data_IF_820248888780
#
_entry.id   IF_820248888780
#
_cell.length_a   1.000
_cell.length_b   1.000
_cell.length_c   1.000
_cell.angle_alpha   90.00
_cell.angle_beta   90.00
_cell.angle_gamma   90.00
#
_symmetry.space_group_name_H-M   'P 1'
#
loop_
_entity.id
_entity.type
_entity.pdbx_description
1 polymer ?
#
# COMPACT_ATOMS: atom_id res chain seq x y z
N UNK A 1 -66.19 26.90 31.34
CA UNK A 1 -64.58 26.76 31.26
C UNK A 1 -64.78 25.17 30.50
N UNK A 2 -64.53 24.94 29.34
CA UNK A 2 -63.90 23.51 28.72
C UNK A 2 -62.71 23.54 28.79
N UNK A 3 -62.02 22.46 29.33
CA UNK A 3 -60.88 22.35 29.71
C UNK A 3 -60.08 21.59 28.32
N UNK A 4 -59.59 22.02 27.32
CA UNK A 4 -58.93 21.16 26.33
C UNK A 4 -58.16 20.54 26.58
N UNK A 5 -57.70 19.19 26.29
CA UNK A 5 -56.45 18.30 26.71
C UNK A 5 -55.87 18.28 25.29
N UNK A 6 -54.57 18.49 25.33
CA UNK A 6 -53.71 18.64 24.08
C UNK A 6 -53.46 17.65 23.83
N UNK A 7 -53.61 17.02 22.14
CA UNK A 7 -53.40 16.11 21.50
C UNK A 7 -52.03 15.78 21.32
N UNK A 8 -51.21 14.42 21.52
CA UNK A 8 -50.35 14.82 21.24
C UNK A 8 -49.78 14.70 20.00
N UNK A 9 -48.88 14.95 19.35
CA UNK A 9 -48.07 15.06 18.08
C UNK A 9 -47.70 13.70 17.61
N UNK A 10 -48.37 13.43 16.15
CA UNK A 10 -47.29 12.71 16.13
C UNK A 10 -45.96 11.96 15.86
N UNK A 11 -45.59 11.25 16.62
CA UNK A 11 -44.25 10.81 16.77
C UNK A 11 -43.81 10.64 15.02
N UNK A 12 -42.81 11.89 14.76
CA UNK A 12 -41.76 11.57 13.47
C UNK A 12 -41.53 9.73 13.49
N UNK A 13 -41.98 9.25 12.15
CA UNK A 13 -41.38 8.08 12.21
C UNK A 13 -39.92 8.85 11.08
N UNK A 14 -39.20 8.99 12.06
CA UNK A 14 -37.65 8.39 11.35
C UNK A 14 -37.28 7.44 10.16
N UNK A 15 -37.82 8.30 8.90
CA UNK A 15 -37.52 7.53 7.41
C UNK A 15 -36.42 6.55 7.84
N UNK A 16 -36.54 5.01 7.54
CA UNK A 16 -35.51 4.27 7.75
C UNK A 16 -34.69 4.36 6.64
N UNK A 17 -33.91 5.23 6.53
CA UNK A 17 -32.64 5.09 5.25
C UNK A 17 -31.72 3.90 5.63
N UNK A 18 -31.86 3.16 4.71
CA UNK A 18 -30.89 1.63 4.25
C UNK A 18 -29.17 2.37 4.96
N UNK A 19 -28.47 3.64 4.49
CA UNK A 19 -27.64 4.06 4.52
C UNK A 19 -27.17 4.51 6.79
N UNK A 20 -28.54 4.79 7.15
CA UNK A 20 -28.17 5.08 8.81
C UNK A 20 -28.25 3.82 9.94
N UNK A 21 -28.67 2.31 9.34
CA UNK A 21 -28.68 1.27 9.86
C UNK A 21 -26.95 1.19 9.90
N UNK A 22 -25.66 0.83 11.24
CA UNK A 22 -24.96 0.48 10.94
C UNK A 22 -25.02 -1.17 11.54
N UNK A 23 -24.43 -2.02 11.28
CA UNK A 23 -24.32 -3.44 11.38
C UNK A 23 -22.25 -3.64 11.91
N UNK A 24 -22.41 -4.55 12.60
CA UNK A 24 -20.60 -5.01 12.73
C UNK A 24 -20.35 -6.15 12.24
N UNK A 25 -19.23 -6.39 11.57
CA UNK A 25 -18.49 -7.70 10.85
C UNK A 25 -17.00 -8.03 11.64
N UNK A 26 -17.08 -9.14 11.65
CA UNK A 26 -15.49 -9.39 12.24
C UNK A 26 -14.53 -10.09 10.66
N UNK A 27 -13.93 -8.77 10.29
CA UNK A 27 -12.93 -9.66 9.28
C UNK A 27 -10.88 -9.71 9.59
N UNK A 28 -10.95 -10.99 9.52
CA UNK A 28 -9.22 -11.49 9.58
C UNK A 28 -8.44 -11.36 8.90
N UNK A 29 -7.93 -10.40 8.92
CA UNK A 29 -6.78 -9.76 8.56
C UNK A 29 -5.11 -10.04 8.90
N UNK A 30 -4.79 -11.15 8.68
CA UNK A 30 -3.83 -11.68 8.96
C UNK A 30 -2.51 -11.62 8.06
N UNK A 31 -2.92 -11.51 6.83
CA UNK A 31 -2.16 -10.94 5.65
C UNK A 31 -1.98 -9.54 5.44
N UNK A 32 -2.36 -8.48 6.81
CA UNK A 32 -1.61 -7.24 6.85
C UNK A 32 -0.85 -6.69 7.82
N UNK A 33 -1.31 -7.77 9.42
CA UNK A 33 -0.49 -7.85 10.71
C UNK A 33 -1.15 -9.31 10.99
N UNK A 34 0.05 -10.49 11.12
CA UNK A 34 0.08 -11.55 11.78
C UNK A 34 -0.84 -11.67 13.03
N UNK A 35 -0.24 -10.69 13.90
CA UNK A 35 -0.26 -10.65 15.51
C UNK A 35 -2.16 -10.45 15.61
N UNK A 36 -2.91 -10.18 14.67
CA UNK A 36 -3.99 -9.79 15.32
C UNK A 36 -5.08 -10.46 14.25
N UNK A 37 -5.61 -11.18 15.56
CA UNK A 37 -6.72 -12.35 14.74
C UNK A 37 -7.89 -11.86 13.64
N UNK A 38 -8.62 -10.62 14.13
CA UNK A 38 -9.65 -10.11 13.61
C UNK A 38 -9.76 -8.57 13.86
N UNK A 39 -10.47 -7.55 13.18
CA UNK A 39 -10.58 -6.52 13.42
C UNK A 39 -12.53 -6.41 13.37
N UNK A 40 -13.35 -5.57 14.00
CA UNK A 40 -14.38 -5.87 14.58
C UNK A 40 -14.46 -3.93 13.49
N UNK A 41 -15.42 -4.25 12.27
CA UNK A 41 -15.99 -3.00 11.64
C UNK A 41 -17.42 -2.60 12.29
N UNK A 42 -17.54 -1.22 12.28
CA UNK A 42 -18.81 -0.63 11.75
C UNK A 42 -18.90 -0.56 10.32
N UNK A 43 -20.24 -1.36 9.70
CA UNK A 43 -20.25 -1.10 8.14
C UNK A 43 -22.08 -1.21 8.16
N UNK A 44 -22.56 -0.55 7.16
CA UNK A 44 -23.65 -0.11 6.70
C UNK A 44 -24.19 -1.23 5.78
N UNK A 45 -25.41 -1.76 5.49
CA UNK A 45 -25.99 -3.22 4.19
C UNK A 45 -25.26 -2.82 3.39
N UNK A 46 -24.89 -1.64 3.05
CA UNK A 46 -24.59 -1.21 1.60
C UNK A 46 -23.45 -0.81 1.31
N UNK A 47 -22.73 -1.18 2.49
CA UNK A 47 -21.06 -1.15 2.48
C UNK A 47 -20.77 -2.21 1.44
N UNK A 48 -19.97 -2.11 0.48
CA UNK A 48 -19.07 -2.70 -0.61
C UNK A 48 -17.69 -3.45 -0.04
N UNK A 49 -17.34 -4.53 -0.03
CA UNK A 49 -16.03 -5.47 -0.34
C UNK A 49 -14.94 -4.67 -0.39
N UNK A 50 -14.81 -3.91 -1.75
CA UNK A 50 -13.89 -3.03 -1.67
C UNK A 50 -13.83 -1.73 -0.66
N UNK A 51 -14.98 -1.18 -0.23
CA UNK A 51 -14.33 -0.10 1.02
C UNK A 51 -14.27 -0.70 2.39
N UNK A 52 -14.91 -1.89 2.24
CA UNK A 52 -14.25 -3.08 3.46
C UNK A 52 -12.89 -2.88 3.50
N UNK A 53 -11.63 -3.02 2.06
CA UNK A 53 -10.25 -3.20 1.95
C UNK A 53 -10.00 -2.05 1.94
N UNK A 54 -10.10 -0.58 1.76
CA UNK A 54 -9.68 0.46 1.90
C UNK A 54 -9.94 1.09 3.54
N UNK A 55 -11.16 0.65 4.09
CA UNK A 55 -11.32 0.53 5.44
C UNK A 55 -10.00 0.12 6.15
N UNK A 56 -9.62 -1.40 6.18
CA UNK A 56 -8.99 -1.71 6.59
C UNK A 56 -7.50 -1.67 6.22
N UNK A 57 -7.22 -1.03 5.48
CA UNK A 57 -5.90 -0.39 5.16
C UNK A 57 -5.95 0.76 5.21
N UNK A 58 -6.58 1.81 5.72
CA UNK A 58 -6.90 3.24 6.52
C UNK A 58 -6.56 2.44 8.15
N UNK A 59 -7.10 1.63 8.28
CA UNK A 59 -6.95 1.64 9.77
C UNK A 59 -5.49 0.88 10.17
N UNK A 60 -5.27 -0.17 9.42
CA UNK A 60 -3.58 -0.50 9.76
C UNK A 60 -2.35 0.52 9.23
N UNK A 61 -2.91 1.19 8.65
CA UNK A 61 -1.59 3.00 8.20
C UNK A 61 -1.16 1.92 6.91
N UNK A 62 -1.75 1.03 6.04
CA UNK A 62 -1.26 0.35 4.84
C UNK A 62 -1.09 1.35 3.51
N UNK A 63 -0.71 2.38 3.72
CA UNK A 63 -1.63 3.60 2.54
C UNK A 63 -0.23 3.10 1.36
N UNK A 64 1.07 2.56 1.45
CA UNK A 64 1.90 1.77 0.72
C UNK A 64 1.31 0.90 -0.04
N UNK A 65 0.43 0.22 -0.07
CA UNK A 65 -0.50 -0.70 -0.51
C UNK A 65 -1.51 -0.53 -1.43
N UNK A 66 -0.94 -1.23 -2.67
CA UNK A 66 -2.98 -1.38 -3.32
C UNK A 66 -4.04 -1.50 -3.14
N UNK A 67 -5.03 -0.99 -2.39
CA UNK A 67 -6.33 -1.96 -2.60
C UNK A 67 -6.78 -2.57 -3.38
N UNK A 68 -6.22 -2.71 -4.27
CA UNK A 68 -6.65 -3.79 -5.68
C UNK A 68 -5.76 -5.00 -5.40
N UNK A 69 -4.80 -4.94 -4.67
CA UNK A 69 -3.94 -6.74 -3.80
C UNK A 69 -4.86 -7.18 -3.34
N UNK A 70 -6.15 -6.91 -2.66
CA UNK A 70 -6.65 -7.37 -1.76
C UNK A 70 -8.31 -7.98 -1.94
N UNK A 71 -8.68 -9.08 -1.94
CA UNK A 71 -10.14 -9.06 -1.41
C UNK A 71 -10.57 -9.79 -0.30
N UNK A 72 -12.03 -9.72 0.20
CA UNK A 72 -12.36 -10.41 0.90
C UNK A 72 -13.03 -11.57 0.35
N UNK A 73 -12.79 -13.02 1.57
CA UNK A 73 -13.36 -14.05 1.29
C UNK A 73 -14.50 -14.23 2.55
N UNK A 74 -15.23 -15.72 1.84
CA UNK A 74 -16.41 -15.52 3.31
C UNK A 74 -16.17 -16.61 3.61
N UNK A 75 -16.23 -18.21 4.35
CA UNK A 75 -16.26 -18.93 4.95
C UNK A 75 -17.42 -19.01 5.43
N UNK A 76 -18.22 -20.36 4.97
CA UNK A 76 -19.43 -20.61 5.47
C UNK A 76 -19.86 -21.76 5.54
N UNK A 77 -20.32 -21.91 6.65
CA UNK A 77 -20.50 -23.30 7.22
C UNK A 77 -21.96 -24.47 7.03
N UNK A 78 -22.13 -24.88 6.32
CA UNK A 78 -23.25 -25.74 5.60
C UNK A 78 -23.99 -27.06 6.85
N UNK A 79 -24.54 -26.42 8.24
CA UNK A 79 -24.63 -27.70 9.03
C UNK A 79 -25.04 -29.32 8.29
N UNK A 80 -26.22 -29.25 7.68
CA UNK A 80 -26.64 -30.17 6.73
C UNK A 80 -25.87 -31.09 6.48
N UNK A 81 -24.42 -31.03 5.89
CA UNK A 81 -23.58 -31.63 4.93
C UNK A 81 -22.04 -31.60 5.47
N UNK A 82 -21.98 -30.65 6.92
CA UNK A 82 -20.99 -30.95 7.48
C UNK A 82 -19.49 -30.05 6.84
N UNK A 83 -19.96 -29.82 5.55
CA UNK A 83 -18.71 -28.78 4.53
C UNK A 83 -18.95 -27.49 5.16
N UNK A 84 -17.65 -27.21 4.48
CA UNK A 84 -17.05 -25.72 5.00
C UNK A 84 -16.98 -25.02 3.79
N UNK A 85 -17.23 -24.19 3.27
CA UNK A 85 -17.12 -23.50 1.77
C UNK A 85 -16.58 -22.26 1.82
N UNK A 86 -15.39 -21.98 1.27
CA UNK A 86 -14.85 -20.84 1.38
C UNK A 86 -15.81 -19.72 -0.11
N UNK A 87 -16.16 -18.66 -0.16
CA UNK A 87 -16.63 -17.86 -1.45
C UNK A 87 -15.68 -16.94 -1.64
N UNK A 88 -15.08 -16.20 -2.80
CA UNK A 88 -14.50 -15.30 -2.77
C UNK A 88 -15.12 -14.54 -3.42
N UNK A 89 -15.58 -13.06 -2.59
CA UNK A 89 -16.14 -11.99 -2.57
C UNK A 89 -15.89 -10.80 -3.93
N UNK A 90 -16.76 -10.64 -4.71
CA UNK A 90 -16.33 -9.73 -5.28
C UNK A 90 -16.36 -7.75 -5.20
N UNK A 91 -16.14 -7.51 -5.66
CA UNK A 91 -15.72 -5.66 -4.78
C UNK A 91 -16.86 -5.17 -4.46
N UNK A 92 -18.00 -5.56 -5.21
CA UNK A 92 -19.85 -5.25 -5.03
C UNK A 92 -20.12 -5.85 -3.89
N UNK A 93 -19.94 -6.83 -3.88
CA UNK A 93 -20.70 -7.75 -2.81
C UNK A 93 -20.52 -6.76 -1.22
N UNK A 94 -21.91 -7.26 -0.75
CA UNK A 94 -21.90 -6.34 0.37
C UNK A 94 -22.08 -7.19 1.39
N UNK A 95 -20.90 -7.12 2.56
CA UNK A 95 -20.37 -8.24 3.52
C UNK A 95 -21.67 -8.61 4.47
N UNK A 96 -22.04 -6.98 4.77
CA UNK A 96 -23.60 -6.88 5.84
C UNK A 96 -24.63 -7.94 5.77
N UNK A 97 -24.82 -7.72 4.35
CA UNK A 97 -25.92 -8.44 3.60
C UNK A 97 -25.78 -9.75 3.78
N UNK A 98 -24.90 -10.10 3.47
CA UNK A 98 -24.35 -11.75 3.19
C UNK A 98 -24.42 -12.19 4.86
N UNK A 99 -23.53 -12.12 5.61
CA UNK A 99 -23.89 -12.10 7.00
C UNK A 99 -25.16 -12.42 7.18
N UNK A 100 -26.22 -11.31 6.90
CA UNK A 100 -27.40 -11.72 7.64
C UNK A 100 -28.25 -12.67 6.89
N UNK A 101 -28.17 -13.34 5.94
CA UNK A 101 -28.64 -14.57 5.17
C UNK A 101 -28.12 -15.56 5.80
N UNK A 102 -27.37 -15.63 6.83
CA UNK A 102 -26.38 -16.52 7.69
C UNK A 102 -26.56 -16.91 9.41
N UNK A 103 -27.12 -18.40 10.13
CA UNK A 103 -27.33 -18.11 11.03
C UNK A 103 -26.05 -17.09 11.72
N UNK A 104 -26.64 -16.42 12.89
CA UNK A 104 -25.25 -15.85 13.73
C UNK A 104 -23.70 -16.45 13.97
N UNK A 105 -22.78 -16.47 13.52
CA UNK A 105 -21.67 -16.98 14.11
C UNK A 105 -20.91 -18.00 13.05
N UNK A 106 -21.62 -18.21 11.56
CA UNK A 106 -21.29 -19.31 11.06
C UNK A 106 -20.80 -18.55 9.91
N UNK A 107 -20.88 -17.27 9.61
CA UNK A 107 -19.66 -16.31 8.64
C UNK A 107 -18.71 -16.20 9.07
N UNK A 108 -17.61 -16.13 8.14
CA UNK A 108 -16.03 -15.54 9.00
C UNK A 108 -15.80 -14.89 7.32
N UNK A 109 -15.33 -13.47 7.74
CA UNK A 109 -14.94 -13.21 6.33
C UNK A 109 -13.16 -12.63 6.58
N UNK A 110 -12.59 -13.22 5.49
CA UNK A 110 -10.99 -13.21 5.96
C UNK A 110 -10.65 -11.87 4.66
N UNK A 111 -9.49 -11.25 5.29
CA UNK A 111 -8.78 -10.39 3.89
C UNK A 111 -7.89 -11.54 3.27
N UNK A 112 -7.85 -11.29 1.59
CA UNK A 112 -6.85 -12.10 1.39
C UNK A 112 -6.02 -11.17 0.42
N UNK A 113 -4.75 -11.68 -0.24
CA UNK A 113 -4.14 -11.42 -0.87
C UNK A 113 -4.24 -11.56 -2.18
N UNK A 114 -4.16 -11.08 -3.51
CA UNK A 114 -4.27 -11.33 -4.85
C UNK A 114 -2.25 -11.72 -5.69
N UNK A 115 -1.92 -11.99 -6.19
CA UNK A 115 -0.69 -11.91 -6.79
C UNK A 115 -0.71 -10.43 -6.96
N UNK A 116 0.99 -9.99 -6.75
CA UNK A 116 1.14 -8.95 -6.72
C UNK A 116 2.56 -8.79 -6.96
N UNK A 117 3.20 -7.23 -6.77
CA UNK A 117 5.02 -7.02 -6.67
C UNK A 117 4.95 -6.30 -6.65
N UNK A 118 6.51 -5.80 -5.22
CA UNK A 118 6.71 -4.37 -5.08
C UNK A 118 7.71 -3.60 -6.45
N UNK A 119 6.85 -2.23 -6.92
CA UNK A 119 7.39 -1.36 -7.35
C UNK A 119 8.36 -0.10 -6.50
N UNK A 120 9.65 -0.27 -7.27
CA UNK A 120 10.28 1.07 -6.46
C UNK A 120 10.25 2.24 -7.62
N UNK A 121 9.96 3.89 -7.50
CA UNK A 121 9.65 4.85 -7.95
C UNK A 121 10.42 5.96 -7.75
N UNK A 122 10.61 6.65 -8.44
CA UNK A 122 11.29 7.90 -8.12
C UNK A 122 10.33 8.94 -7.92
N UNK A 123 9.97 9.78 -6.94
CA UNK A 123 9.00 10.42 -6.50
C UNK A 123 9.33 11.70 -6.61
N UNK A 124 10.60 12.63 -6.43
CA UNK A 124 11.30 13.79 -6.43
C UNK A 124 10.20 14.87 -6.60
N UNK A 125 9.26 14.76 -7.67
CA UNK A 125 8.68 15.61 -8.35
C UNK A 125 7.24 15.50 -7.63
N UNK A 126 6.82 14.68 -6.87
CA UNK A 126 5.84 14.80 -5.54
C UNK A 126 6.33 15.36 -4.45
N UNK A 127 7.53 15.18 -4.03
CA UNK A 127 8.34 15.50 -2.92
C UNK A 127 9.60 15.64 -2.95
N UNK A 128 9.81 16.65 -2.92
CA UNK A 128 11.52 16.84 -3.47
C UNK A 128 12.87 16.70 -2.24
N UNK A 129 12.67 16.05 -1.38
CA UNK A 129 13.27 15.25 -0.22
C UNK A 129 13.34 13.78 -0.72
N UNK A 130 12.13 13.03 -1.03
CA UNK A 130 11.92 11.79 -1.67
C UNK A 130 13.30 11.19 -3.06
N UNK A 131 14.16 10.04 -2.18
CA UNK A 131 14.33 9.39 -3.06
C UNK A 131 13.93 8.66 -4.00
N UNK A 132 13.07 8.29 -3.22
CA UNK A 132 12.40 6.75 -3.75
C UNK A 132 11.10 6.49 -3.05
N UNK A 133 9.83 5.81 -3.78
CA UNK A 133 8.75 5.14 -2.74
C UNK A 133 8.62 3.85 -3.17
N UNK A 134 8.36 2.89 -2.17
CA UNK A 134 8.19 1.62 -3.41
C UNK A 134 6.62 1.26 -2.38
N UNK A 135 6.19 0.83 -3.83
CA UNK A 135 4.83 0.37 -3.48
C UNK A 135 4.41 -1.06 -3.52
N UNK A 136 3.38 -1.47 -2.92
CA UNK A 136 2.99 -2.89 -2.95
C UNK A 136 2.15 -2.73 -4.01
N UNK A 137 1.82 -3.44 -5.32
CA UNK A 137 0.76 -3.38 -6.33
C UNK A 137 0.10 -4.66 -6.65
N UNK A 138 -0.77 -4.65 -7.17
CA UNK A 138 -1.77 -6.26 -7.59
C UNK A 138 -0.94 -5.83 -9.49
N UNK A 139 -0.97 -7.19 -9.97
CA UNK A 139 -0.95 -7.41 -11.26
C UNK A 139 -2.04 -6.41 -12.06
N UNK A 140 -2.61 -5.98 -11.77
CA UNK A 140 -3.76 -5.36 -12.29
C UNK A 140 -4.09 -3.74 -12.46
N UNK A 141 -3.45 -3.34 -11.50
CA UNK A 141 -2.61 -1.83 -11.19
C UNK A 141 -2.64 -0.97 -12.27
N UNK A 142 -3.41 -0.22 -12.83
CA UNK A 142 -2.69 0.45 -13.62
C UNK A 142 -1.80 1.98 -13.33
N UNK A 143 -1.42 2.65 -14.39
CA UNK A 143 -0.06 3.65 -13.47
C UNK A 143 -1.02 5.22 -12.95
N UNK A 144 -2.47 5.28 -13.59
CA UNK A 144 -3.06 6.21 -12.81
C UNK A 144 -3.62 5.83 -11.50
N UNK A 145 -3.69 4.74 -11.27
CA UNK A 145 -3.92 4.26 -9.68
C UNK A 145 -2.30 4.10 -9.10
N UNK A 146 -1.31 3.95 -9.53
CA UNK A 146 -0.24 3.65 -8.66
C UNK A 146 0.09 5.29 -8.67
N UNK A 147 -0.03 6.59 -9.31
CA UNK A 147 -0.04 7.33 -9.31
C UNK A 147 -1.03 7.97 -7.40
N UNK A 148 -2.21 7.39 -8.10
CA UNK A 148 -3.39 8.11 -6.61
C UNK A 148 -2.65 7.50 -5.70
N UNK A 149 -2.22 6.14 -5.63
CA UNK A 149 -1.38 5.35 -4.67
C UNK A 149 -0.19 6.34 -4.02
N UNK A 150 0.07 7.06 -4.77
CA UNK A 150 1.39 7.98 -4.07
C UNK A 150 1.11 9.01 -3.81
N UNK A 151 -0.09 9.85 -4.72
CA UNK A 151 -0.78 10.97 -4.21
C UNK A 151 -0.93 10.79 -2.71
N UNK A 152 -1.74 9.70 -2.86
CA UNK A 152 -2.10 8.97 -1.41
C UNK A 152 -1.45 9.45 -0.27
N UNK A 153 -0.33 8.37 -0.67
CA UNK A 153 0.57 8.16 0.90
C UNK A 153 1.35 9.81 1.03
N UNK A 154 1.16 10.82 0.59
CA UNK A 154 1.68 12.04 0.89
C UNK A 154 0.90 13.06 0.89
N UNK A 155 -0.69 12.72 1.12
CA UNK A 155 -2.11 13.34 1.58
C UNK A 155 -2.28 14.85 1.03
N UNK A 156 -1.95 14.42 -0.51
CA UNK A 156 -1.86 15.32 -1.88
C UNK A 156 -3.45 15.23 -2.26
N UNK A 157 -3.78 16.16 -2.28
CA UNK A 157 -5.14 16.61 -3.25
C UNK A 157 -5.31 17.20 -4.38
N UNK A 158 -3.71 16.45 -5.05
CA UNK A 158 -3.40 16.94 -6.85
C UNK A 158 -4.10 15.67 -7.57
N UNK A 159 -4.30 15.77 -8.61
CA UNK A 159 -5.16 15.10 -9.16
C UNK A 159 -4.28 14.46 -10.34
N UNK A 160 -4.19 13.03 -10.52
CA UNK A 160 -3.08 11.95 -11.51
C UNK A 160 -2.64 13.13 -12.37
N UNK A 161 -3.75 13.19 -13.36
CA UNK A 161 -3.60 13.59 -15.01
C UNK A 161 -2.12 14.70 -14.71
N UNK A 162 -1.97 15.35 -13.31
CA UNK A 162 -0.76 16.41 -13.22
C UNK A 162 0.66 15.95 -13.34
N UNK A 163 0.61 14.40 -13.81
CA UNK A 163 1.52 13.82 -13.01
C UNK A 163 1.62 12.79 -14.55
N UNK A 164 2.67 12.09 -14.88
CA UNK A 164 3.34 11.13 -15.61
C UNK A 164 4.31 10.06 -15.09
N UNK A 165 3.60 8.88 -15.24
CA UNK A 165 4.81 7.87 -14.79
C UNK A 165 5.98 7.49 -16.28
N UNK A 166 7.24 7.52 -16.11
CA UNK A 166 7.95 7.29 -17.17
C UNK A 166 8.72 6.26 -16.59
N UNK A 167 9.24 5.42 -17.52
CA UNK A 167 10.15 3.96 -17.69
C UNK A 167 11.54 4.76 -17.99
N UNK A 168 12.40 4.38 -17.29
CA UNK A 168 13.60 5.34 -17.79
C UNK A 168 15.34 4.30 -17.56
N UNK A 169 15.99 4.40 -18.88
CA UNK A 169 17.10 3.26 -18.54
C UNK A 169 18.81 4.48 -18.68
N UNK A 170 19.24 4.66 -17.59
CA UNK A 170 20.19 5.90 -18.16
C UNK A 170 20.97 5.12 -19.03
N UNK A 171 21.53 4.12 -18.77
CA UNK A 171 22.85 3.46 -19.56
C UNK A 171 22.24 3.04 -20.99
N UNK A 172 21.29 3.27 -21.51
CA UNK A 172 20.55 3.14 -22.91
C UNK A 172 20.09 4.46 -23.15
N UNK A 173 20.69 5.72 -22.45
CA UNK A 173 20.20 6.77 -22.33
C UNK A 173 18.30 7.00 -23.04
N UNK A 174 17.81 5.82 -22.74
CA UNK A 174 16.13 5.63 -23.16
C UNK A 174 15.31 6.40 -21.62
N UNK A 175 14.43 7.11 -22.46
CA UNK A 175 12.73 7.40 -21.55
C UNK A 175 11.64 7.19 -22.49
N UNK A 176 10.50 6.56 -21.96
CA UNK A 176 9.25 6.26 -22.06
C UNK A 176 8.59 6.69 -21.12
N UNK A 177 7.50 7.30 -21.39
CA UNK A 177 6.06 7.73 -20.85
C UNK A 177 5.36 6.51 -20.89
N UNK A 178 4.61 6.61 -20.03
CA UNK A 178 3.97 5.22 -19.83
C UNK A 178 2.43 5.26 -20.00
N UNK A 179 1.50 4.87 -20.85
CA UNK A 179 -0.16 5.07 -20.83
C UNK A 179 -0.46 4.82 -19.37
N UNK A 180 -1.26 5.57 -19.29
CA UNK A 180 -2.72 5.81 -17.84
C UNK A 180 -2.97 4.00 -17.63
N UNK A 181 -3.16 3.47 -18.66
CA UNK A 181 -3.70 2.23 -18.63
C UNK A 181 -2.44 1.31 -18.62
N UNK A 182 -1.29 1.21 -18.83
CA UNK A 182 -0.29 0.34 -18.63
C UNK A 182 0.04 -0.49 -17.30
N UNK A 183 0.44 -1.31 -17.14
CA UNK A 183 0.42 -2.29 -15.89
C UNK A 183 1.81 -2.01 -15.24
N UNK A 184 2.30 -1.22 -14.31
CA UNK A 184 3.51 -0.76 -14.20
C UNK A 184 4.47 -2.25 -13.85
N UNK A 185 3.77 -2.82 -12.63
CA UNK A 185 4.11 -4.05 -12.81
C UNK A 185 4.74 -5.28 -13.66
N UNK A 186 3.96 -5.16 -14.54
CA UNK A 186 4.42 -6.12 -15.86
C UNK A 186 5.07 -5.29 -16.52
N UNK A 187 5.04 -3.95 -16.50
CA UNK A 187 6.40 -3.39 -17.79
C UNK A 187 7.66 -3.60 -16.36
N UNK A 188 7.64 -3.36 -15.45
CA UNK A 188 8.99 -3.66 -14.52
C UNK A 188 9.37 -5.39 -15.03
N UNK A 189 8.31 -6.68 -14.65
CA UNK A 189 9.00 -7.84 -15.09
C UNK A 189 9.45 -7.78 -16.32
N UNK A 190 9.22 -7.06 -17.38
CA UNK A 190 9.67 -7.23 -18.98
C UNK A 190 10.85 -6.56 -19.13
N UNK A 191 11.46 -5.69 -18.18
CA UNK A 191 12.65 -5.30 -17.68
C UNK A 191 13.81 -6.32 -18.45
N UNK A 192 15.13 -6.21 -19.26
CA UNK A 192 16.24 -7.16 -19.03
C UNK A 192 16.41 -7.17 -18.00
N UNK A 193 17.02 -8.31 -17.32
CA UNK A 193 18.28 -8.47 -15.97
C UNK A 193 19.23 -8.03 -15.78
N UNK A 194 19.53 -7.55 -16.69
CA UNK A 194 21.35 -6.39 -16.89
C UNK A 194 20.83 -5.06 -16.72
N UNK A 195 19.49 -4.70 -16.69
CA UNK A 195 19.15 -3.37 -16.83
C UNK A 195 19.15 -2.12 -15.80
N UNK A 196 19.27 -0.83 -15.72
CA UNK A 196 19.27 0.07 -15.04
C UNK A 196 17.84 0.75 -14.97
N UNK A 197 16.61 -0.16 -15.41
CA UNK A 197 15.64 0.40 -15.58
C UNK A 197 14.54 0.97 -14.09
N UNK A 198 14.04 2.34 -14.02
CA UNK A 198 13.63 2.38 -13.18
C UNK A 198 11.91 2.87 -13.64
N UNK A 199 11.16 3.43 -12.68
CA UNK A 199 10.18 4.06 -12.88
C UNK A 199 10.64 5.17 -11.90
N UNK A 200 9.77 6.33 -12.78
CA UNK A 200 9.95 8.16 -12.41
C UNK A 200 8.88 8.86 -12.63
N UNK A 201 8.49 9.79 -11.65
CA UNK A 201 7.55 10.76 -11.82
C UNK A 201 7.83 11.93 -12.01
N UNK A 202 7.19 12.80 -13.11
CA UNK A 202 7.27 13.56 -13.68
C UNK A 202 5.99 14.79 -13.85
N UNK A 203 6.01 16.28 -13.27
CA UNK A 203 4.84 16.48 -13.08
C UNK A 203 4.61 17.40 -14.68
N UNK A 204 3.36 17.23 -15.06
CA UNK A 204 2.41 17.89 -16.72
C UNK A 204 2.41 19.08 -16.66
N UNK A 205 3.46 20.27 -17.63
CA UNK A 205 3.26 21.81 -17.24
C UNK A 205 2.02 22.22 -17.72
N UNK A 206 0.85 21.18 -18.54
CA UNK A 206 -0.45 21.49 -18.93
C UNK A 206 -1.62 21.14 -18.62
N UNK A 207 -1.40 20.56 -16.94
CA UNK A 207 -2.81 20.08 -16.20
C UNK A 207 -3.46 21.58 -16.06
N UNK A 208 -5.09 21.95 -16.46
CA UNK A 208 -5.50 23.07 -16.47
C UNK A 208 -5.55 23.41 -14.92
N UNK A 209 -5.64 24.46 -14.83
CA UNK A 209 -5.91 24.89 -13.18
C UNK A 209 -7.08 24.50 -12.30
N UNK A 210 -7.63 23.31 -11.68
CA UNK A 210 -8.39 23.10 -10.93
C UNK A 210 -9.64 24.18 -11.10
N UNK A 211 -10.99 24.18 -11.50
CA UNK A 211 -11.54 25.51 -11.19
C UNK A 211 -11.40 25.88 -9.80
N UNK A 212 -11.34 26.95 -9.75
CA UNK A 212 -12.20 28.01 -8.04
C UNK A 212 -13.17 27.09 -7.34
N UNK A 213 -12.93 26.24 -6.47
CA UNK A 213 -13.64 26.16 -5.64
C UNK A 213 -14.04 27.33 -5.15
N UNK A 214 -14.93 27.88 -5.31
CA UNK A 214 -16.04 28.92 -4.68
C UNK A 214 -16.11 28.03 -3.38
N UNK A 215 -14.90 28.75 -2.10
CA UNK A 215 -15.64 28.40 -0.73
C UNK A 215 -16.32 29.55 -0.61
N UNK A 216 -17.35 29.67 0.42
CA UNK A 216 -17.69 30.81 1.10
C UNK A 216 -16.62 31.34 1.82
N UNK A 217 -16.70 32.88 1.27
CA UNK A 217 -15.32 33.84 2.24
C UNK A 217 -14.77 33.31 3.73
N UNK A 218 -13.61 32.94 4.33
CA UNK A 218 -13.67 32.55 5.53
C UNK A 218 -13.59 33.89 6.42
N UNK A 219 -14.58 33.49 7.20
CA UNK A 219 -14.85 34.74 8.60
C UNK A 219 -13.14 34.91 9.07
N UNK A 220 -12.77 35.82 9.12
CA UNK A 220 -11.74 36.51 9.89
C UNK A 220 -11.56 36.18 11.41
N UNK A 221 -10.58 34.87 11.61
CA UNK A 221 -10.19 34.54 12.92
C UNK A 221 -8.80 34.34 12.75
N UNK A 222 -8.16 35.30 13.99
CA UNK A 222 -6.84 35.53 14.00
C UNK A 222 -6.56 34.31 15.23
N UNK A 223 -4.90 33.87 15.01
CA UNK A 223 -4.40 33.70 16.17
C UNK A 223 -3.01 32.74 15.07
N UNK A 224 -1.90 33.41 15.52
CA UNK A 224 -0.38 32.82 15.22
C UNK A 224 -0.05 31.55 15.80
N UNK A 225 1.10 30.86 15.08
CA UNK A 225 2.34 30.21 15.93
C UNK A 225 2.51 29.19 15.69
N UNK A 226 3.21 28.20 14.55
CA UNK A 226 4.27 27.32 14.50
C UNK A 226 4.66 26.24 15.46
N UNK A 227 5.34 24.95 14.70
CA UNK A 227 5.70 24.14 14.93
C UNK A 227 6.44 23.31 14.17
N UNK A 228 7.37 22.99 13.00
CA UNK A 228 7.46 21.78 12.04
C UNK A 228 8.51 21.02 12.48
N UNK A 229 8.91 20.44 13.79
CA UNK A 229 9.77 19.73 14.06
C UNK A 229 9.77 18.11 14.15
N UNK A 230 7.91 17.51 14.13
CA UNK A 230 7.74 16.15 13.94
C UNK A 230 8.18 15.27 12.81
N UNK A 231 8.68 15.76 12.03
CA UNK A 231 8.42 15.37 10.62
C UNK A 231 9.96 14.05 10.12
N UNK A 232 11.27 14.71 10.91
CA UNK A 232 12.33 14.02 10.76
C UNK A 232 12.51 12.90 11.68
N UNK A 233 11.84 12.57 12.72
CA UNK A 233 11.90 11.71 13.76
C UNK A 233 10.80 10.27 12.79
N UNK A 234 9.95 10.35 11.73
CA UNK A 234 9.27 9.41 11.27
C UNK A 234 9.90 8.89 10.01
N UNK A 235 10.44 9.71 9.74
CA UNK A 235 11.76 8.92 8.87
C UNK A 235 12.87 7.84 9.07
N UNK A 236 12.85 7.70 10.35
CA UNK A 236 14.20 7.05 10.79
C UNK A 236 13.26 5.65 10.85
N UNK A 237 12.79 5.60 11.69
CA UNK A 237 11.84 4.48 12.05
C UNK A 237 11.40 3.62 10.81
N UNK A 238 10.93 4.41 9.86
CA UNK A 238 10.09 3.25 8.62
C UNK A 238 11.77 2.89 7.93
N UNK A 239 12.45 2.83 7.79
CA UNK A 239 14.08 2.31 7.35
C UNK A 239 14.25 1.19 8.12
N UNK A 240 13.71 1.38 9.43
CA UNK A 240 14.00 -0.18 10.13
C UNK A 240 12.97 -1.38 10.11
N UNK A 241 11.75 -0.90 9.89
CA UNK A 241 10.93 -1.79 9.43
C UNK A 241 11.17 -1.93 8.01
N UNK A 242 11.20 -1.39 7.08
CA UNK A 242 11.77 -2.12 6.05
C UNK A 242 13.21 -3.42 5.98
N UNK A 243 13.55 -3.47 6.72
CA UNK A 243 14.78 -4.35 6.89
C UNK A 243 14.77 -5.48 7.73
N UNK A 244 13.47 -5.25 8.85
CA UNK A 244 12.78 -6.76 8.98
C UNK A 244 12.27 -7.73 7.97
N UNK A 245 11.48 -6.49 7.33
CA UNK A 245 10.24 -7.32 6.19
C UNK A 245 10.81 -8.29 5.16
N UNK A 246 12.78 -7.98 4.50
CA UNK A 246 13.16 -8.78 3.67
C UNK A 246 13.51 -9.87 4.44
N UNK A 247 13.60 -9.92 5.47
CA UNK A 247 14.61 -11.02 6.20
C UNK A 247 13.30 -12.28 6.89
N UNK A 248 12.17 -11.75 6.00
CA UNK A 248 11.28 -12.74 6.48
C UNK A 248 10.91 -14.40 5.27
N UNK A 249 11.20 -15.57 5.97
CA UNK A 249 11.35 -16.60 4.86
C UNK A 249 9.86 -16.27 4.27
N UNK A 250 9.06 -16.20 3.55
CA UNK A 250 8.69 -17.01 2.49
C UNK A 250 8.09 -18.38 2.16
N UNK A 251 7.30 -19.03 3.12
CA UNK A 251 7.19 -20.39 2.69
C UNK A 251 7.13 -20.71 1.41
N UNK A 252 7.78 -21.41 0.50
CA UNK A 252 8.06 -21.71 -0.40
C UNK A 252 7.08 -23.18 -0.53
N UNK A 253 5.99 -23.15 -1.19
CA UNK A 253 5.51 -24.51 -1.33
C UNK A 253 4.99 -24.75 -2.82
N UNK A 254 5.63 -25.40 -3.58
CA UNK A 254 6.68 -26.19 -4.31
C UNK A 254 6.76 -27.21 -5.51
N UNK A 255 7.90 -27.22 -6.18
CA UNK A 255 8.71 -27.42 -7.30
C UNK A 255 9.91 -27.55 -7.19
N UNK A 256 9.99 -28.40 -7.56
CA UNK A 256 11.70 -29.26 -8.02
C UNK A 256 12.40 -28.29 -8.83
N UNK A 257 13.80 -27.93 -8.59
CA UNK A 257 14.40 -27.50 -9.44
C UNK A 257 16.07 -27.54 -9.42
N UNK A 258 16.53 -28.33 -9.83
CA UNK A 258 18.18 -28.88 -9.36
C UNK A 258 19.08 -27.93 -9.17
N UNK A 259 19.65 -27.57 -8.57
CA UNK A 259 21.13 -27.64 -8.47
C UNK A 259 22.04 -26.51 -8.44
N UNK A 260 23.25 -26.85 -7.76
CA UNK A 260 24.32 -25.63 -7.27
C UNK A 260 24.16 -24.63 -6.56
N UNK A 261 24.71 -25.06 -5.56
CA UNK A 261 25.23 -24.23 -3.68
C UNK A 261 26.64 -23.07 -4.11
N UNK A 262 26.10 -21.66 -4.05
CA UNK A 262 27.25 -21.07 -4.23
C UNK A 262 27.27 -19.90 -2.85
N UNK A 263 28.86 -20.21 -2.04
CA UNK A 263 29.46 -19.99 -1.29
C UNK A 263 29.33 -18.59 -0.73
N UNK A 264 29.17 -18.58 1.13
CA UNK A 264 30.01 -18.20 2.08
C UNK A 264 30.77 -16.71 0.99
N UNK A 265 30.44 -15.69 1.05
CA UNK A 265 31.37 -14.26 0.93
C UNK A 265 30.69 -13.08 1.95
N UNK A 266 30.66 -12.95 3.31
CA UNK A 266 30.82 -12.17 3.82
C UNK A 266 31.79 -12.15 4.90
N UNK A 267 32.97 -12.01 5.42
CA UNK A 267 33.74 -11.85 6.26
C UNK A 267 34.77 -11.32 5.97
N UNK A 268 35.38 -10.23 5.64
CA UNK A 268 36.91 -9.60 5.86
C UNK A 268 37.49 -8.58 4.67
N UNK A 269 36.56 -7.11 5.23
CA UNK A 269 37.30 -6.06 5.24
C UNK A 269 37.22 -5.12 6.62
N UNK A 270 37.85 -5.47 7.45
CA UNK A 270 37.74 -4.40 8.67
C UNK A 270 39.54 -4.78 9.19
N UNK A 271 40.48 -3.60 9.49
CA UNK A 271 41.52 -3.47 9.94
C UNK A 271 42.81 -4.04 9.04
N UNK A 272 43.36 -2.96 8.55
CA UNK A 272 44.95 -2.33 9.69
C UNK A 272 45.26 -1.58 8.70
N UNK A 273 45.04 -0.12 9.08
CA UNK A 273 46.42 1.00 9.36
C UNK A 273 47.37 0.80 10.56
N UNK A 274 48.08 1.57 10.16
CA UNK A 274 49.43 1.38 11.50
C UNK A 274 50.18 0.29 11.36
N UNK A 275 51.25 0.57 11.25
CA UNK A 275 52.71 0.59 11.75
C UNK A 275 53.48 -0.83 10.56
N UNK A 276 54.64 0.45 9.96
CA UNK A 276 56.02 0.53 10.66
C UNK A 276 57.01 1.30 9.26
N UNK A 277 57.58 2.06 9.45
CA UNK A 277 58.69 2.37 9.16
C UNK A 277 59.92 1.42 9.83
N UNK A 278 60.95 1.21 8.74
CA UNK A 278 62.23 0.57 8.96
C UNK A 278 62.68 0.56 7.99
N UNK A 279 63.80 1.27 7.89
CA UNK A 279 64.90 1.15 6.99
C UNK A 279 65.70 0.05 6.77
N UNK A 280 66.13 -0.84 6.15
CA UNK A 280 67.79 -1.59 5.85
C UNK A 280 67.48 -2.55 4.11
N UNK A 281 68.47 -2.02 3.48
CA UNK A 281 69.89 -2.78 3.20
C UNK A 281 69.90 -3.67 2.86
N UNK A 282 70.06 -4.13 1.61
CA UNK A 282 71.47 -4.55 0.92
C UNK A 282 71.49 -5.96 0.13
N UNK A 283 72.44 -5.88 -1.08
CA UNK A 283 72.67 -6.47 -1.54
C UNK A 283 71.57 -8.03 -2.68
N UNK A 284 71.74 -7.77 -4.06
CA UNK A 284 72.67 -8.90 -5.00
C UNK A 284 72.45 -8.76 -6.30
N UNK A 285 73.21 -8.77 -7.12
CA UNK A 285 73.51 -8.35 -8.25
C UNK A 285 72.63 -9.96 -9.13
N UNK A 286 72.56 -9.49 -11.18
CA UNK A 286 71.91 -10.58 -11.62
C UNK A 286 73.14 -11.01 -12.16
N UNK A 287 72.45 -12.45 -12.94
CA UNK A 287 73.37 -13.06 -14.27
C UNK A 287 72.62 -13.42 -15.15
N UNK A 288 72.36 -13.84 -16.50
CA UNK A 288 72.41 -14.33 -17.51
C UNK A 288 71.83 -15.45 -17.56
N UNK A 289 70.65 -15.83 -18.26
CA UNK A 289 70.68 -16.83 -19.63
C UNK A 289 69.15 -16.44 -20.18
#
# INVERSE_FOLDING_TARGET
MATVTPVPAPRMRLALHPHNIHTTIKVYARCLRPDIEYKTLSVTWGTRAQEVVSTLLGKFRMRHRDPRLFYLSMEVRVRAAGLRTTLVLDDDARPAALQACHPKGYSKFSLQMRPGGLIKIYDSALMSSSQYKCLLTSERTTVDEVLAILLHCYDSTEGVERFSLYEVSPSQEYERKLHADDLPLTVQRAWPSDTDCHFRVRRNPRAPPLPPRTLPAPEETTSEDEEPSRALSALSLEAEVYAKFIQSPLVASGGEWCGATTRDVTRRVKSRRDAACGTARDAARPHAM
#
